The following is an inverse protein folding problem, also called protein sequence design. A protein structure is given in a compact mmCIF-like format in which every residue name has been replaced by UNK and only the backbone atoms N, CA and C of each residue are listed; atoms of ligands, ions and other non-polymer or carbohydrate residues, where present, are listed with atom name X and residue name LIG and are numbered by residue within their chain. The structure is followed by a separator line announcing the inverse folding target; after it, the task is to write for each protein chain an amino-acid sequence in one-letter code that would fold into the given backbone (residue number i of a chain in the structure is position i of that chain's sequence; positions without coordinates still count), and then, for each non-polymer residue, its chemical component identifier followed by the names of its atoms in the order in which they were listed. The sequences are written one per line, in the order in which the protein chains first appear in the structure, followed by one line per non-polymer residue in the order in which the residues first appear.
data_IF_168491816847
#
_entry.id   IF_168491816847
#
_cell.length_a   1.000
_cell.length_b   1.000
_cell.length_c   1.000
_cell.angle_alpha   90.00
_cell.angle_beta   90.00
_cell.angle_gamma   90.00
#
_symmetry.space_group_name_H-M   'P 1'
#
loop_
_entity.id
_entity.type
_entity.pdbx_description
1 polymer ?
#
# COMPACT_ATOMS: atom_id res chain seq x y z
N UNK A 1 -1.82 2.62 14.63
CA UNK A 1 -0.89 1.43 15.11
C UNK A 1 0.98 1.82 14.89
N UNK A 2 1.68 1.68 15.29
CA UNK A 2 2.99 1.35 14.95
C UNK A 2 3.24 0.34 14.62
N UNK A 3 3.01 0.28 13.68
CA UNK A 3 3.43 -1.39 13.00
C UNK A 3 4.87 -1.42 13.00
N UNK A 4 5.98 -1.43 13.60
CA UNK A 4 7.49 -1.83 13.64
C UNK A 4 7.76 -2.66 12.25
N UNK A 5 7.75 -2.13 11.28
CA UNK A 5 8.07 -2.78 9.70
C UNK A 5 9.54 -3.30 9.86
N UNK A 6 10.20 -3.58 11.10
CA UNK A 6 11.47 -3.27 11.10
C UNK A 6 12.05 -5.08 10.74
N UNK A 7 12.36 -4.95 9.25
CA UNK A 7 13.05 -5.93 8.27
C UNK A 7 13.21 -7.19 8.05
N UNK A 8 11.92 -8.01 8.85
CA UNK A 8 11.18 -9.50 8.84
C UNK A 8 10.16 -9.15 8.95
N UNK A 9 9.16 -8.46 7.36
CA UNK A 9 7.55 -8.36 7.45
C UNK A 9 7.38 -9.92 6.95
N UNK A 10 6.83 -10.96 7.21
CA UNK A 10 6.29 -11.90 7.37
C UNK A 10 4.98 -11.74 6.49
N UNK A 11 4.61 -12.82 5.81
CA UNK A 11 3.75 -13.17 5.37
C UNK A 11 2.21 -12.65 6.01
N UNK A 12 1.83 -13.65 7.85
CA UNK A 12 0.82 -13.17 8.26
C UNK A 12 1.35 -11.46 8.77
N UNK A 13 2.31 -11.19 8.77
CA UNK A 13 2.22 -9.59 9.31
C UNK A 13 2.10 -8.33 7.90
N UNK A 14 2.29 -9.22 6.75
CA UNK A 14 1.85 -8.76 5.80
C UNK A 14 0.10 -8.59 5.38
N UNK A 15 -0.64 -9.50 5.84
CA UNK A 15 -1.78 -9.63 5.84
C UNK A 15 -2.43 -8.73 7.00
N UNK A 16 -2.30 -9.16 7.71
CA UNK A 16 -2.16 -7.98 9.13
C UNK A 16 -1.84 -6.96 8.98
N UNK A 17 -1.11 -6.28 8.12
CA UNK A 17 -0.90 -4.76 7.98
C UNK A 17 -1.96 -4.60 7.09
N UNK A 18 -2.11 -5.27 5.46
CA UNK A 18 -3.39 -5.15 4.40
C UNK A 18 -4.56 -5.17 5.61
N UNK A 19 -5.18 -5.88 6.10
CA UNK A 19 -6.02 -5.45 6.85
C UNK A 19 -6.21 -4.70 7.68
N UNK A 20 -5.44 -4.33 8.37
CA UNK A 20 -5.65 -3.21 9.53
C UNK A 20 -5.71 -1.86 8.39
N UNK A 21 -4.87 -1.23 7.32
CA UNK A 21 -4.94 -0.52 6.27
C UNK A 21 -6.12 -0.29 5.60
N UNK A 22 -6.76 -1.10 5.54
CA UNK A 22 -8.10 -1.59 4.70
C UNK A 22 -9.23 -1.05 5.89
N UNK A 23 -9.24 -1.62 7.07
CA UNK A 23 -9.69 -1.42 8.21
C UNK A 23 -10.05 0.18 8.82
N UNK A 24 -8.98 1.02 7.99
CA UNK A 24 -9.15 2.30 8.42
C UNK A 24 -9.64 3.16 7.65
N UNK A 25 -9.27 2.42 5.98
CA UNK A 25 -9.41 3.41 4.73
C UNK A 25 -11.39 2.86 4.52
N UNK A 26 -11.53 1.72 5.16
CA UNK A 26 -13.35 1.63 5.25
C UNK A 26 -13.59 2.56 6.34
N UNK A 27 -12.86 3.05 7.31
CA UNK A 27 -13.58 3.64 8.31
C UNK A 27 -14.20 5.41 7.90
N UNK A 28 -12.93 5.68 6.65
CA UNK A 28 -12.66 7.01 6.17
C UNK A 28 -13.50 7.73 4.82
N UNK A 29 -14.36 5.83 4.33
CA UNK A 29 -15.01 6.29 3.25
C UNK A 29 -16.60 6.93 3.36
N UNK A 30 -16.95 7.40 4.42
CA UNK A 30 -18.43 8.20 4.57
C UNK A 30 -18.13 9.47 4.05
N UNK A 31 -16.63 9.91 4.35
CA UNK A 31 -16.06 11.05 4.36
C UNK A 31 -15.85 11.71 2.80
N UNK A 32 -15.00 10.47 2.03
CA UNK A 32 -14.36 10.70 0.97
C UNK A 32 -14.60 9.77 -0.01
N UNK A 33 -13.35 9.87 -0.92
CA UNK A 33 -13.80 8.84 -2.38
C UNK A 33 -12.75 7.60 -1.64
N UNK A 34 -12.97 6.25 -2.44
CA UNK A 34 -12.42 4.95 -1.91
C UNK A 34 -10.74 5.01 -2.22
N UNK A 35 -10.17 5.80 -3.00
CA UNK A 35 -8.95 5.65 -3.63
C UNK A 35 -8.09 7.05 -2.95
N UNK A 36 -9.00 8.03 -2.60
CA UNK A 36 -7.95 8.83 -1.44
C UNK A 36 -7.62 8.71 0.07
N UNK A 37 -9.08 7.48 0.52
CA UNK A 37 -9.00 6.89 1.57
C UNK A 37 -7.66 6.09 1.74
N UNK A 38 -8.05 5.03 0.76
CA UNK A 38 -6.85 3.89 0.57
C UNK A 38 -5.25 4.87 0.21
N UNK A 39 -4.69 5.62 -0.50
CA UNK A 39 -3.62 6.30 -0.34
C UNK A 39 -3.63 6.68 1.11
N UNK A 40 -4.14 8.11 1.29
CA UNK A 40 -3.95 8.53 2.76
C UNK A 40 -3.41 8.19 4.25
N UNK A 41 -4.36 6.40 3.69
CA UNK A 41 -3.99 5.49 4.80
C UNK A 41 -2.62 4.92 4.83
N UNK A 42 -2.65 4.61 3.45
CA UNK A 42 -0.92 3.80 3.14
C UNK A 42 -0.15 4.69 3.09
N UNK A 43 -0.14 5.83 2.90
CA UNK A 43 0.51 7.51 3.24
C UNK A 43 1.01 6.89 4.31
N UNK A 44 0.48 6.75 5.10
CA UNK A 44 1.15 6.86 7.11
C UNK A 44 2.31 5.79 7.28
N UNK A 45 2.33 4.21 6.45
CA UNK A 45 3.60 3.63 6.23
C UNK A 45 4.71 3.70 5.48
N UNK A 46 4.39 4.84 4.52
CA UNK A 46 5.58 5.51 3.66
C UNK A 46 6.92 5.58 4.44
N UNK A 47 7.29 6.06 5.66
CA UNK A 47 8.03 6.67 6.10
C UNK A 47 8.76 5.09 6.93
N UNK A 48 8.33 3.94 6.72
CA UNK A 48 8.64 2.68 7.40
C UNK A 48 9.23 1.57 6.25
N UNK A 49 8.70 2.04 4.69
CA UNK A 49 9.26 1.63 3.62
C UNK A 49 10.60 1.61 2.88
N UNK A 50 11.28 1.01 4.05
CA UNK A 50 12.83 0.75 4.08
C UNK A 50 12.84 -0.44 2.82
N UNK A 51 14.45 -0.24 1.76
CA UNK A 51 14.42 -0.85 0.84
C UNK A 51 14.22 -2.41 1.38
N UNK A 52 14.47 -2.89 2.22
CA UNK A 52 13.98 -4.28 2.74
C UNK A 52 12.41 -4.81 3.35
N UNK A 53 12.09 -3.68 3.33
CA UNK A 53 10.52 -3.75 3.51
C UNK A 53 9.66 -4.02 2.10
N UNK A 54 10.21 -3.05 1.07
CA UNK A 54 9.67 -3.12 -0.33
C UNK A 54 9.58 -4.19 -0.62
N UNK A 55 10.93 -4.89 -0.64
CA UNK A 55 11.77 -6.07 -1.66
C UNK A 55 10.88 -7.17 -0.45
N UNK A 56 10.27 -7.01 0.19
CA UNK A 56 9.14 -8.13 1.36
C UNK A 56 8.14 -7.72 0.60
N UNK A 57 7.17 -6.85 0.60
CA UNK A 57 6.23 -6.01 0.22
C UNK A 57 6.22 -7.02 -1.12
N UNK A 58 6.94 -6.24 -2.22
CA UNK A 58 7.19 -6.82 -3.51
C UNK A 58 6.90 -8.55 -3.39
N UNK A 59 7.58 -9.29 -2.61
CA UNK A 59 7.49 -10.95 -2.64
C UNK A 59 6.04 -11.60 -2.18
N UNK A 60 5.42 -10.85 -1.31
CA UNK A 60 4.53 -10.76 -0.32
C UNK A 60 2.53 -10.46 -0.64
N UNK A 61 3.01 -9.54 -2.33
CA UNK A 61 1.91 -9.06 -2.66
C UNK A 61 1.00 -9.81 -3.64
N UNK A 62 -0.06 -9.99 -3.77
CA UNK A 62 -0.71 -10.18 -4.67
C UNK A 62 -1.29 -9.60 -5.53
N UNK A 63 -1.41 -7.93 -5.63
CA UNK A 63 -1.37 -7.19 -6.85
C UNK A 63 0.07 -6.68 -7.33
N UNK A 64 -0.14 -6.23 -8.71
CA UNK A 64 1.01 -6.12 -9.17
C UNK A 64 1.77 -4.44 -9.73
N UNK A 65 2.44 -4.32 -9.06
CA UNK A 65 2.85 -2.57 -9.44
C UNK A 65 2.45 -2.05 -10.40
N UNK A 66 1.53 -0.62 -10.28
CA UNK A 66 0.74 -0.29 -11.43
C UNK A 66 1.90 0.72 -12.00
N UNK A 67 2.21 0.38 -13.15
CA UNK A 67 3.04 1.61 -13.79
C UNK A 67 3.19 2.76 -14.23
N UNK A 68 1.95 2.72 -14.32
CA UNK A 68 1.37 4.43 -14.23
C UNK A 68 1.97 5.49 -13.39
N UNK A 69 1.83 4.32 -12.28
CA UNK A 69 1.53 5.03 -11.07
C UNK A 69 3.03 5.38 -10.28
N UNK A 70 3.76 4.02 -10.57
CA UNK A 70 5.16 4.05 -10.17
C UNK A 70 5.72 5.43 -10.86
N UNK A 71 5.52 5.64 -11.93
CA UNK A 71 6.67 6.89 -12.69
C UNK A 71 5.29 8.04 -12.52
N UNK A 72 4.67 8.23 -11.71
CA UNK A 72 3.63 9.42 -11.36
C UNK A 72 4.87 9.85 -10.34
N UNK A 73 4.74 8.53 -9.22
CA UNK A 73 5.54 8.65 -7.66
C UNK A 73 7.11 9.14 -7.76
N UNK A 74 7.54 8.70 -9.27
CA UNK A 74 9.28 8.87 -8.95
C UNK A 74 9.65 9.80 -9.81
N UNK A 75 8.67 10.37 -10.73
CA UNK A 75 8.66 11.53 -11.49
C UNK A 75 9.36 12.94 -10.51
N UNK A 76 8.23 13.18 -9.63
CA UNK A 76 7.66 13.60 -8.45
C UNK A 76 8.95 14.12 -7.63
N UNK A 77 9.69 12.74 -7.02
CA UNK A 77 10.58 12.65 -6.03
C UNK A 77 12.55 12.69 -6.56
N UNK A 78 12.88 12.53 -7.82
CA UNK A 78 13.90 12.19 -7.53
C UNK A 78 13.84 10.98 -8.56
N UNK A 79 14.01 10.39 -9.70
CA UNK A 79 14.53 9.22 -10.15
C UNK A 79 15.59 8.59 -9.76
N UNK A 80 15.45 8.15 -8.61
CA UNK A 80 16.62 6.99 -8.23
C UNK A 80 15.91 5.85 -8.25
N UNK A 81 16.91 4.49 -8.21
CA UNK A 81 16.24 3.53 -7.82
C UNK A 81 15.71 2.67 -6.91
N UNK A 82 16.33 3.52 -5.91
CA UNK A 82 15.89 3.33 -4.40
C UNK A 82 14.35 3.76 -4.67
N UNK A 83 13.64 5.15 -5.13
CA UNK A 83 12.45 5.33 -5.54
C UNK A 83 11.55 4.67 -5.84
N UNK A 84 12.03 4.07 -7.12
CA UNK A 84 11.51 3.21 -8.15
C UNK A 84 11.10 2.21 -7.21
N UNK A 85 11.50 1.72 -6.22
CA UNK A 85 11.34 0.18 -5.50
C UNK A 85 10.35 1.13 -4.75
N UNK A 86 10.25 1.83 -4.01
CA UNK A 86 9.74 2.28 -2.88
C UNK A 86 7.96 2.50 -3.75
N UNK A 87 8.18 3.35 -4.75
CA UNK A 87 7.04 3.61 -5.56
C UNK A 87 6.41 2.02 -6.08
N UNK A 88 7.30 1.37 -6.38
CA UNK A 88 6.33 -0.04 -6.65
C UNK A 88 5.79 -0.90 -5.92
N UNK A 89 6.69 -1.10 -4.90
CA UNK A 89 6.20 -1.15 -3.25
C UNK A 89 5.07 -0.75 -2.64
N UNK A 90 4.76 0.34 -2.78
CA UNK A 90 3.90 1.54 -2.65
C UNK A 90 2.62 1.05 -3.40
N UNK A 91 2.75 1.04 -4.65
CA UNK A 91 1.64 0.83 -5.49
C UNK A 91 0.99 -0.75 -5.48
N UNK A 92 1.80 -1.22 -5.07
CA UNK A 92 1.41 -3.34 -4.98
C UNK A 92 0.49 -2.84 -3.82
N UNK A 93 1.14 -2.57 -2.91
CA UNK A 93 0.19 -2.46 -1.19
C UNK A 93 -0.59 -1.75 -1.19
N UNK A 94 -0.81 -0.39 -2.19
CA UNK A 94 -2.00 0.04 -2.27
C UNK A 94 -3.30 -1.25 -2.84
N UNK A 95 -2.78 -1.74 -3.86
CA UNK A 95 -3.60 -2.72 -5.00
C UNK A 95 -3.99 -3.62 -3.80
N UNK A 96 -3.11 -4.10 -2.94
CA UNK A 96 -4.10 -5.01 -2.23
C UNK A 96 -4.79 -4.79 -1.12
N UNK A 97 -4.04 -2.90 -0.47
CA UNK A 97 -5.61 -2.52 0.33
C UNK A 97 -7.40 -2.53 0.01
N UNK A 98 -7.03 -1.99 -1.48
CA UNK A 98 -7.90 -1.61 -2.47
C UNK A 98 -8.98 -2.80 -2.53
N UNK A 99 -8.31 -4.07 -3.00
CA UNK A 99 -8.88 -5.06 -3.10
C UNK A 99 -9.19 -5.74 -1.92
N UNK A 100 -8.71 -5.38 -1.03
CA UNK A 100 -9.66 -5.77 0.67
C UNK A 100 -10.81 -5.09 1.03
N UNK A 101 -10.43 -3.51 0.57
CA UNK A 101 -11.75 -2.89 1.23
C UNK A 101 -12.62 -2.97 -0.26
N UNK A 102 -12.81 -3.25 -1.09
CA UNK A 102 -13.94 -3.59 -1.97
C UNK A 102 -14.54 -5.31 -1.23
N UNK A 103 -13.11 -5.92 -1.26
CA UNK A 103 -14.02 -7.28 -0.72
C UNK A 103 -14.90 -7.16 0.67
N UNK A 104 -14.26 -6.27 1.98
CA UNK A 104 -15.21 -5.80 3.25
C UNK A 104 -16.29 -5.43 3.13
N UNK A 105 -16.09 -4.40 1.87
CA UNK A 105 -17.53 -3.32 1.57
C UNK A 105 -18.74 -4.05 0.80
N UNK A 106 -18.10 -4.98 0.05
CA UNK A 106 -19.17 -5.76 -0.98
C UNK A 106 -19.08 -4.75 -2.21
N UNK A 107 -18.56 -3.79 -2.55
CA UNK A 107 -18.56 -2.64 -3.39
C UNK A 107 -17.79 -3.13 -4.55
N UNK A 108 -18.64 -4.20 -5.55
CA UNK A 108 -18.05 -4.73 -6.88
C UNK A 108 -18.29 -3.26 -8.05
N UNK A 109 -18.50 -2.35 -7.29
CA UNK A 109 -19.63 -1.22 -8.40
C UNK A 109 -18.41 -0.44 -9.17
N UNK A 110 -17.71 -0.48 -10.28
CA UNK A 110 -17.19 0.00 -10.75
C UNK A 110 -18.44 0.60 -12.31
#
# INVERSE_FOLDING_TARGET
MDADLAGDLDAEQYDDLVADLAAQATTELPDRSRADAVWDTVGTVVPQLTDPVCNRVLDLADSEPRDALVEQVTSERGSDDAERLRAEALTALVGDVEARVVADTGDDTE
#
